data_IF_441443087356
#
_entry.id   IF_441443087356
#
_cell.length_a   1.000
_cell.length_b   1.000
_cell.length_c   1.000
_cell.angle_alpha   90.00
_cell.angle_beta   90.00
_cell.angle_gamma   90.00
#
_symmetry.space_group_name_H-M   'P 1'
#
loop_
_entity.id
_entity.type
_entity.pdbx_description
1 polymer ?
#
# COMPACT_ATOMS: atom_id res chain seq x y z
N UNK A 1 -8.86 -30.83 -13.78
CA UNK A 1 -7.95 -29.31 -13.07
C UNK A 1 -7.70 -28.84 -14.05
N UNK A 2 -7.91 -27.47 -13.52
CA UNK A 2 -7.58 -26.56 -14.79
C UNK A 2 -6.17 -25.60 -14.30
N UNK A 3 -5.36 -25.95 -15.03
CA UNK A 3 -4.27 -25.63 -14.94
C UNK A 3 -4.52 -23.91 -15.30
N UNK A 4 -4.78 -23.05 -14.63
CA UNK A 4 -4.99 -21.70 -14.93
C UNK A 4 -3.13 -20.95 -15.16
N UNK A 5 -3.47 -21.06 -16.27
CA UNK A 5 -2.23 -20.90 -17.37
C UNK A 5 -1.56 -19.32 -17.09
N UNK A 6 -0.40 -19.41 -16.30
CA UNK A 6 0.36 -18.14 -15.60
C UNK A 6 0.85 -17.42 -16.67
N UNK A 7 0.66 -17.12 -17.72
CA UNK A 7 1.30 -16.69 -18.99
C UNK A 7 0.93 -15.19 -18.68
N UNK A 8 2.05 -14.25 -18.53
CA UNK A 8 2.00 -12.45 -17.95
C UNK A 8 2.04 -12.34 -16.99
N UNK A 9 2.15 -13.21 -15.49
CA UNK A 9 2.09 -13.16 -14.11
C UNK A 9 3.89 -13.20 -13.73
N UNK A 10 3.62 -12.05 -13.15
CA UNK A 10 4.79 -12.01 -12.37
C UNK A 10 5.43 -11.98 -10.64
N UNK A 11 5.80 -12.31 -10.06
CA UNK A 11 5.75 -12.45 -8.72
C UNK A 11 6.44 -11.57 -7.85
N UNK A 12 5.36 -10.92 -6.89
CA UNK A 12 6.01 -10.01 -6.06
C UNK A 12 6.98 -10.59 -5.13
N UNK A 13 7.50 -9.70 -5.00
CA UNK A 13 8.49 -10.17 -2.96
C UNK A 13 8.96 -9.35 -2.77
N UNK A 14 8.94 -8.65 -1.15
CA UNK A 14 9.51 -8.18 -0.76
C UNK A 14 9.10 -8.44 0.73
N UNK A 15 10.50 -8.28 1.49
CA UNK A 15 10.90 -8.13 2.88
C UNK A 15 9.80 -6.59 3.75
N UNK A 16 8.72 -6.95 4.30
CA UNK A 16 8.18 -6.19 5.77
C UNK A 16 8.22 -6.40 6.77
N UNK A 17 8.12 -5.46 7.66
CA UNK A 17 8.02 -6.06 9.45
C UNK A 17 6.90 -7.17 9.14
N UNK A 18 7.02 -7.71 10.55
CA UNK A 18 6.21 -8.54 10.73
C UNK A 18 4.50 -8.48 11.15
N UNK A 19 4.67 -7.40 11.82
CA UNK A 19 3.80 -6.50 12.02
C UNK A 19 2.61 -6.26 10.88
N UNK A 20 2.84 -5.56 9.87
CA UNK A 20 2.16 -4.98 8.72
C UNK A 20 1.97 -6.22 7.94
N UNK A 21 3.14 -7.73 8.15
CA UNK A 21 2.47 -8.68 7.39
C UNK A 21 1.19 -9.74 8.24
N UNK A 22 1.44 -9.25 9.44
CA UNK A 22 0.03 -10.07 9.84
C UNK A 22 -1.46 -9.26 9.95
N UNK A 23 -1.21 -8.00 9.84
CA UNK A 23 -2.27 -6.73 9.66
C UNK A 23 -2.98 -7.04 8.15
N UNK A 24 -2.29 -7.08 7.31
CA UNK A 24 -2.62 -7.42 5.90
C UNK A 24 -2.98 -8.72 5.53
N UNK A 25 -2.52 -9.64 6.78
CA UNK A 25 -3.01 -11.01 6.76
C UNK A 25 -4.75 -10.93 7.20
N UNK A 26 -4.70 -10.27 8.14
CA UNK A 26 -5.81 -10.04 8.99
C UNK A 26 -7.17 -9.47 8.11
N UNK A 27 -6.68 -8.10 7.24
CA UNK A 27 -7.36 -7.36 6.96
C UNK A 27 -7.63 -8.28 5.33
N UNK A 28 -7.10 -9.43 5.18
CA UNK A 28 -7.41 -9.92 3.89
C UNK A 28 -8.56 -11.34 4.37
N UNK A 29 -8.65 -11.48 5.41
CA UNK A 29 -9.26 -12.73 5.57
C UNK A 29 -10.57 -11.95 6.14
N UNK A 30 -10.69 -10.79 6.49
CA UNK A 30 -12.04 -10.17 6.63
C UNK A 30 -12.20 -9.65 5.53
N UNK A 31 -11.75 -9.63 4.43
CA UNK A 31 -12.52 -9.19 3.12
C UNK A 31 -12.75 -10.64 2.61
N UNK A 32 -12.47 -11.91 3.20
CA UNK A 32 -12.88 -13.19 2.37
C UNK A 32 -11.83 -13.09 0.94
N UNK A 33 -10.92 -12.78 0.91
CA UNK A 33 -9.95 -12.55 -0.06
C UNK A 33 -8.68 -14.09 0.14
N UNK A 34 -7.78 -13.76 -0.71
CA UNK A 34 -6.21 -14.65 -0.61
C UNK A 34 -5.31 -13.15 -0.11
N UNK A 35 -4.30 -12.98 0.72
CA UNK A 35 -3.64 -12.29 0.65
C UNK A 35 -3.07 -11.52 -0.88
N UNK A 36 -2.74 -12.66 -1.99
CA UNK A 36 -2.35 -11.97 -2.83
C UNK A 36 -3.49 -11.25 -3.50
N UNK A 37 -4.75 -11.48 -3.72
CA UNK A 37 -6.05 -10.79 -4.60
C UNK A 37 -5.90 -9.37 -3.45
N UNK A 38 -6.06 -9.49 -2.11
CA UNK A 38 -5.98 -8.47 -1.23
C UNK A 38 -4.91 -7.21 -2.04
N UNK A 39 -3.61 -7.13 -1.96
CA UNK A 39 -2.65 -6.77 -2.09
C UNK A 39 -2.81 -5.96 -3.59
N UNK A 40 -3.44 -6.94 -4.64
CA UNK A 40 -3.77 -6.94 -6.00
C UNK A 40 -4.97 -5.46 -6.17
N UNK A 41 -6.02 -5.87 -5.40
CA UNK A 41 -7.08 -4.99 -4.84
C UNK A 41 -6.27 -3.54 -4.43
N UNK A 42 -5.66 -3.60 -3.31
CA UNK A 42 -5.28 -2.24 -2.45
C UNK A 42 -4.34 -1.84 -3.89
N UNK A 43 -3.49 -2.54 -4.77
CA UNK A 43 -2.94 -1.75 -6.20
C UNK A 43 -3.93 -0.93 -7.35
N UNK A 44 -4.60 -1.53 -7.34
CA UNK A 44 -5.98 -0.95 -8.29
C UNK A 44 -6.60 0.42 -7.57
N UNK A 45 -7.13 0.11 -6.03
CA UNK A 45 -7.33 1.52 -5.75
C UNK A 45 -6.21 1.97 -5.31
N UNK A 46 -5.31 2.20 -5.42
CA UNK A 46 -3.90 3.06 -5.15
C UNK A 46 -4.34 4.11 -6.36
N UNK A 47 -4.95 5.27 -5.89
CA UNK A 47 -5.02 6.55 -6.87
C UNK A 47 -4.00 7.05 -6.84
N UNK A 48 -3.33 7.92 -7.92
CA UNK A 48 -2.61 9.14 -8.27
C UNK A 48 -3.30 10.10 -8.47
N UNK A 49 -1.98 11.05 -8.14
CA UNK A 49 -2.88 12.64 -8.71
C UNK A 49 -2.32 12.76 -10.22
N UNK A 50 -2.67 13.85 -10.74
CA UNK A 50 -2.37 14.34 -12.09
C UNK A 50 -0.73 14.10 -12.42
N UNK A 51 0.00 14.41 -11.22
CA UNK A 51 1.50 14.14 -11.47
C UNK A 51 2.35 12.70 -11.10
N UNK A 52 1.51 12.10 -11.33
CA UNK A 52 1.45 10.32 -10.85
C UNK A 52 2.12 10.11 -9.52
N UNK A 53 1.62 10.99 -8.19
CA UNK A 53 2.07 11.26 -6.68
C UNK A 53 0.52 10.01 -6.20
N UNK A 54 1.15 9.30 -5.29
CA UNK A 54 0.05 8.35 -4.77
C UNK A 54 -0.11 9.26 -3.57
N UNK A 55 -1.62 9.52 -3.43
CA UNK A 55 -2.84 10.20 -3.20
C UNK A 55 -2.53 9.88 -1.42
N UNK A 56 -1.94 9.56 -0.80
CA UNK A 56 -2.11 9.27 0.57
C UNK A 56 -0.18 9.92 1.06
N UNK A 57 0.52 9.83 0.08
CA UNK A 57 1.73 10.43 0.52
C UNK A 57 1.43 12.17 0.09
N UNK A 58 0.13 12.61 0.08
CA UNK A 58 0.30 14.70 -0.16
C UNK A 58 -0.15 14.68 1.13
N UNK A 59 -0.85 13.38 2.20
CA UNK A 59 -0.82 13.71 3.63
C UNK A 59 -0.03 13.47 4.64
N UNK A 60 1.08 13.05 3.85
CA UNK A 60 2.17 13.12 4.50
C UNK A 60 3.16 14.09 4.25
N UNK A 61 3.25 14.92 3.51
CA UNK A 61 4.03 16.16 2.84
C UNK A 61 2.91 17.30 3.25
N UNK A 62 2.21 17.70 4.19
CA UNK A 62 0.99 18.59 4.35
C UNK A 62 1.50 17.92 6.34
N UNK A 63 1.90 17.23 6.41
CA UNK A 63 2.64 17.30 8.08
C UNK A 63 3.75 17.37 8.25
N UNK A 64 4.80 17.28 7.10
CA UNK A 64 6.35 17.39 6.95
C UNK A 64 6.50 18.91 7.19
N UNK A 65 5.37 20.00 6.24
CA UNK A 65 5.39 21.08 5.90
C UNK A 65 5.35 21.98 7.12
N UNK A 66 3.97 21.42 7.69
CA UNK A 66 3.64 22.02 9.42
C UNK A 66 4.47 22.16 10.60
N UNK A 67 5.55 20.48 10.32
CA UNK A 67 6.41 20.11 11.28
C UNK A 67 8.30 21.34 11.47
N UNK A 68 8.04 21.89 10.03
CA UNK A 68 8.74 22.42 9.91
C UNK A 68 8.70 24.24 10.20
N UNK A 69 6.90 24.60 10.69
CA UNK A 69 6.70 26.00 10.90
C UNK A 69 6.54 26.34 12.45
N UNK A 70 7.00 25.15 13.22
CA UNK A 70 7.17 25.82 14.59
C UNK A 70 8.62 26.65 14.86
N UNK A 71 8.49 28.01 15.13
CA UNK A 71 9.34 28.96 15.60
C UNK A 71 9.94 28.23 16.73
N UNK A 72 11.22 28.30 16.49
CA UNK A 72 12.61 28.18 17.62
C UNK A 72 12.64 29.38 18.45
N UNK A 73 11.18 29.93 18.99
CA UNK A 73 11.79 30.93 19.88
C UNK A 73 12.55 30.17 20.77
N UNK A 74 13.61 30.43 21.03
CA UNK A 74 14.71 30.56 22.34
C UNK A 74 14.25 31.41 23.68
#
# INVERSE_FOLDING_TARGET
>A
MVHADRKGMVRLTGMVPAEVHAQAFINAKAAGMTMGLYLKRLVEQDQLNENGVPLWRLAEIEEEETAEQLPLTG
#
